data_IF_030864851637
#
_entry.id   IF_030864851637
#
_cell.length_a   1.000
_cell.length_b   1.000
_cell.length_c   1.000
_cell.angle_alpha   90.00
_cell.angle_beta   90.00
_cell.angle_gamma   90.00
#
_symmetry.space_group_name_H-M   'P 1'
#
loop_
_entity.id
_entity.type
_entity.pdbx_description
1 polymer ?
#
# COMPACT_ATOMS: atom_id res chain seq x y z
N UNK A 1 15.46 15.30 -1.29
CA UNK A 1 14.45 16.27 -0.92
C UNK A 1 13.49 15.44 0.00
N UNK A 2 13.20 16.15 1.05
CA UNK A 2 12.21 15.21 2.10
C UNK A 2 11.71 14.11 1.48
N UNK A 3 10.76 14.27 0.45
CA UNK A 3 10.30 13.03 -0.42
C UNK A 3 11.12 12.18 -1.01
N UNK A 4 12.52 12.12 -1.22
CA UNK A 4 13.65 11.21 -1.18
C UNK A 4 14.15 10.49 -0.49
N UNK A 5 13.43 11.25 0.86
CA UNK A 5 13.45 10.29 1.82
C UNK A 5 12.66 9.88 2.55
N UNK A 6 11.63 9.09 2.25
CA UNK A 6 10.21 8.65 2.25
C UNK A 6 9.29 9.33 3.29
N UNK A 7 9.79 10.70 2.98
CA UNK A 7 8.96 11.86 3.84
C UNK A 7 7.17 12.58 3.23
N UNK A 8 6.31 12.06 3.42
CA UNK A 8 4.72 12.81 2.78
C UNK A 8 5.06 14.38 2.98
N UNK A 9 4.92 15.24 1.97
CA UNK A 9 5.11 16.56 2.47
C UNK A 9 3.89 17.35 1.55
N UNK A 10 3.35 18.45 2.39
CA UNK A 10 2.70 19.34 1.51
C UNK A 10 3.08 20.62 1.83
N UNK A 11 1.89 21.39 0.57
CA UNK A 11 2.45 22.87 0.35
C UNK A 11 1.64 23.87 0.55
N UNK A 12 1.15 24.71 0.71
CA UNK A 12 0.14 26.00 0.72
C UNK A 12 0.87 26.71 -0.37
N UNK A 13 -0.94 27.04 -1.19
CA UNK A 13 -0.64 27.49 -2.86
C UNK A 13 -1.97 28.38 -2.70
N UNK A 14 -2.04 29.21 -2.71
CA UNK A 14 -3.50 30.99 -3.00
C UNK A 14 -4.36 30.21 -1.64
N UNK A 15 -3.51 30.08 0.10
CA UNK A 15 -3.94 29.95 1.09
C UNK A 15 -4.50 28.43 1.00
N UNK A 16 -4.57 27.58 0.39
CA UNK A 16 -5.13 26.32 0.74
C UNK A 16 -3.82 25.40 0.77
N UNK A 17 -3.80 24.75 1.59
CA UNK A 17 -3.45 23.39 1.72
C UNK A 17 -3.51 22.15 1.54
N UNK A 18 -2.27 21.97 0.47
CA UNK A 18 -2.89 20.71 -0.65
C UNK A 18 -1.25 19.59 -0.33
N UNK A 19 -1.88 18.37 -0.16
CA UNK A 19 -0.39 16.94 -0.17
C UNK A 19 0.07 17.40 -1.52
N UNK A 20 1.36 17.06 -1.22
CA UNK A 20 2.55 17.25 -2.45
C UNK A 20 3.12 15.86 -3.07
N UNK A 21 2.89 14.74 -1.95
CA UNK A 21 3.03 13.48 -2.85
C UNK A 21 2.97 12.60 -1.03
N UNK A 22 1.84 11.56 -0.84
CA UNK A 22 2.00 10.59 -0.13
C UNK A 22 2.58 9.11 -0.30
N UNK A 23 4.01 9.44 -0.02
CA UNK A 23 5.12 8.95 0.16
C UNK A 23 4.93 7.41 1.05
N UNK A 24 5.77 6.78 1.30
CA UNK A 24 6.09 5.66 2.14
C UNK A 24 7.32 6.15 2.58
N UNK A 25 7.82 5.13 3.70
CA UNK A 25 9.12 4.99 3.70
C UNK A 25 9.96 3.99 3.26
N UNK A 26 9.17 3.21 2.40
CA UNK A 26 9.71 1.94 1.44
C UNK A 26 10.48 2.29 0.41
N UNK A 27 11.94 1.64 0.31
CA UNK A 27 12.78 2.03 -0.77
C UNK A 27 13.35 0.84 -1.34
N UNK A 28 13.46 -0.01 -0.87
CA UNK A 28 14.10 -1.34 -1.13
C UNK A 28 13.05 -2.37 -1.48
N UNK A 29 13.31 -3.60 -2.16
CA UNK A 29 12.90 -4.71 -1.97
C UNK A 29 13.58 -5.81 -1.06
N UNK A 30 13.02 -7.16 -0.94
CA UNK A 30 13.71 -7.73 -0.13
C UNK A 30 15.03 -8.65 -0.43
N UNK A 31 15.89 -7.97 -1.90
CA UNK A 31 17.07 -8.14 -1.96
C UNK A 31 17.57 -7.32 -1.89
N UNK A 32 17.24 -6.15 -1.37
CA UNK A 32 17.97 -4.71 -0.88
C UNK A 32 18.39 -3.73 -2.55
N UNK A 33 17.71 -3.99 -3.24
CA UNK A 33 17.79 -3.23 -4.83
C UNK A 33 16.72 -2.24 -4.20
N UNK A 34 16.92 -1.14 -5.11
CA UNK A 34 15.93 0.38 -4.90
C UNK A 34 14.44 -0.34 -5.68
N UNK A 35 13.48 0.00 -4.76
CA UNK A 35 12.42 -0.30 -5.56
C UNK A 35 11.03 0.63 -5.37
N UNK A 36 10.59 1.01 -6.13
CA UNK A 36 9.24 2.28 -5.59
C UNK A 36 7.82 1.72 -5.62
N UNK A 37 8.02 -0.22 -5.60
CA UNK A 37 6.18 -0.71 -5.86
C UNK A 37 5.48 -0.09 -4.83
N UNK A 38 6.04 0.58 -3.77
CA UNK A 38 5.26 0.75 -2.62
C UNK A 38 5.43 2.53 -2.23
N UNK A 39 6.17 2.87 -3.06
CA UNK A 39 6.43 3.52 -2.93
C UNK A 39 4.95 5.13 -2.10
N UNK A 40 4.35 4.91 -3.28
CA UNK A 40 3.47 5.65 -3.01
C UNK A 40 2.31 5.21 -2.24
N UNK A 41 1.59 5.73 -1.03
CA UNK A 41 0.56 5.22 -0.33
C UNK A 41 -0.80 4.14 -0.81
N UNK A 42 -1.33 5.00 -2.18
CA UNK A 42 -2.36 4.64 -2.88
C UNK A 42 -2.17 2.57 -3.08
N UNK A 43 -1.08 2.95 -3.46
CA UNK A 43 -0.86 1.40 -4.32
C UNK A 43 -0.79 0.70 -3.10
N UNK A 44 -0.80 0.56 -1.86
CA UNK A 44 -0.71 -0.04 -0.64
C UNK A 44 -1.79 -0.35 -0.28
N UNK A 45 -2.68 1.33 0.18
CA UNK A 45 -4.05 1.12 0.11
C UNK A 45 -4.80 0.31 -0.36
N UNK A 46 -4.49 0.48 -1.82
CA UNK A 46 -5.27 -0.89 -2.93
C UNK A 46 -5.44 -1.84 -2.37
N UNK A 47 -4.15 -2.30 -2.49
CA UNK A 47 -3.59 -4.22 -1.81
C UNK A 47 -4.23 -4.18 -0.68
N UNK A 48 -4.31 -3.33 0.42
CA UNK A 48 -5.10 -3.82 1.13
C UNK A 48 -6.19 -3.97 1.26
N UNK A 49 -6.77 -3.32 0.44
CA UNK A 49 -8.28 -3.44 0.30
C UNK A 49 -8.82 -4.39 -0.16
N UNK A 50 -8.16 -5.06 -1.54
CA UNK A 50 -7.98 -5.97 -1.70
C UNK A 50 -7.77 -7.40 -0.87
N UNK A 51 -6.80 -7.62 -0.27
CA UNK A 51 -6.55 -8.25 0.78
C UNK A 51 -7.25 -8.48 1.59
N UNK A 52 -8.03 -7.51 2.18
CA UNK A 52 -9.35 -7.52 3.35
C UNK A 52 -10.63 -8.18 2.63
N UNK A 53 -10.70 -7.86 1.65
CA UNK A 53 -11.97 -8.31 0.93
C UNK A 53 -11.85 -9.50 0.67
N UNK A 54 -10.55 -10.20 0.34
CA UNK A 54 -10.57 -11.49 -0.43
C UNK A 54 -10.80 -12.05 0.85
N UNK A 55 -10.02 -12.01 2.08
CA UNK A 55 -10.42 -12.50 3.73
C UNK A 55 -11.39 -12.96 3.88
N UNK A 56 -12.25 -11.31 3.97
CA UNK A 56 -13.87 -11.38 4.26
C UNK A 56 -14.53 -12.55 3.30
N UNK A 57 -14.35 -12.28 1.78
CA UNK A 57 -15.02 -13.58 1.16
C UNK A 57 -15.00 -14.69 1.62
N UNK A 58 -13.70 -15.09 1.80
CA UNK A 58 -13.21 -16.54 2.34
C UNK A 58 -13.82 -17.11 3.17
N UNK A 59 -13.64 -16.40 4.35
CA UNK A 59 -14.09 -16.28 5.74
C UNK A 59 -15.84 -16.64 5.87
N UNK A 60 -16.42 -15.56 4.92
CA UNK A 60 -17.98 -16.15 4.93
C UNK A 60 -18.23 -16.85 4.05
N UNK A 61 -18.33 -17.09 3.04
CA UNK A 61 -18.69 -18.09 1.82
C UNK A 61 -18.28 -19.47 2.07
N UNK A 62 -16.61 -19.65 2.75
CA UNK A 62 -15.89 -21.10 2.68
C UNK A 62 -15.85 -21.59 4.56
N UNK A 63 -16.29 -20.49 5.56
CA UNK A 63 -15.96 -20.73 6.69
C UNK A 63 -16.50 -22.23 7.20
N UNK A 64 -16.74 -23.33 6.78
CA UNK A 64 -16.56 -24.81 7.49
C UNK A 64 -15.98 -25.47 5.76
N UNK A 65 -15.45 -25.07 4.66
CA UNK A 65 -15.16 -25.62 3.94
C UNK A 65 -13.36 -26.33 4.18
N UNK A 66 -13.28 -27.56 3.56
CA UNK A 66 -11.59 -28.18 3.70
C UNK A 66 -11.19 -27.12 2.45
N UNK A 67 -10.11 -26.27 2.87
CA UNK A 67 -9.38 -26.13 1.79
C UNK A 67 -8.47 -27.48 1.34
N UNK A 68 -8.78 -27.54 0.23
CA UNK A 68 -7.42 -28.31 -0.58
C UNK A 68 -6.53 -27.76 -0.90
N UNK A 69 -5.55 -28.48 -1.06
CA UNK A 69 -4.09 -27.85 -2.14
C UNK A 69 -4.13 -28.96 -3.41
N UNK A 70 -5.11 -28.27 -4.11
CA UNK A 70 -4.80 -28.88 -5.70
C UNK A 70 -3.37 -28.31 -6.19
N UNK A 71 -2.68 -28.45 -6.52
CA UNK A 71 -1.63 -28.10 -6.73
C UNK A 71 -1.20 -27.59 -8.11
#
# INVERSE_FOLDING_TARGET
TLLSHGVATAYVESGVLRIQRDVTTYRKNAYGVADNSYLDSETLHTSAYVLRKLKSVITSKYGRHKLASDG
#
